data_IF_857435648409
#
_entry.id   IF_857435648409
#
_cell.length_a   1.000
_cell.length_b   1.000
_cell.length_c   1.000
_cell.angle_alpha   90.00
_cell.angle_beta   90.00
_cell.angle_gamma   90.00
#
_symmetry.space_group_name_H-M   'P 1'
#
loop_
_entity.id
_entity.type
_entity.pdbx_description
1 polymer ?
#
# COMPACT_ATOMS: atom_id res chain seq x y z
N UNK A 1 -68.25 38.51 -7.84
CA UNK A 1 -69.16 37.25 -8.70
C UNK A 1 -67.95 36.39 -8.22
N UNK A 2 -68.92 35.19 -7.59
CA UNK A 2 -67.86 33.79 -7.66
C UNK A 2 -66.88 33.14 -6.48
N UNK A 3 -67.14 32.92 -5.59
CA UNK A 3 -67.12 31.32 -5.19
C UNK A 3 -65.53 31.43 -4.96
N UNK A 4 -64.76 30.29 -4.16
CA UNK A 4 -65.06 30.04 -2.90
C UNK A 4 -63.63 29.34 -1.84
N UNK A 5 -64.58 28.93 -0.74
CA UNK A 5 -64.29 28.09 0.81
C UNK A 5 -62.81 27.28 0.13
N UNK A 6 -61.49 27.07 1.07
CA UNK A 6 -60.86 25.89 1.30
C UNK A 6 -61.74 24.43 1.58
N UNK A 7 -60.99 23.96 1.83
CA UNK A 7 -61.05 22.56 2.05
C UNK A 7 -59.63 20.98 1.98
N UNK A 8 -59.76 20.55 3.15
CA UNK A 8 -58.37 19.84 3.33
C UNK A 8 -58.69 18.76 2.20
N UNK A 9 -57.06 18.13 1.95
CA UNK A 9 -56.96 16.55 1.77
C UNK A 9 -55.87 16.07 2.54
N UNK A 10 -56.29 15.00 3.25
CA UNK A 10 -55.67 14.76 4.13
C UNK A 10 -54.21 13.57 3.41
N UNK A 11 -53.33 13.38 4.65
CA UNK A 11 -52.33 12.68 4.32
C UNK A 11 -52.41 11.33 4.01
N UNK A 12 -50.69 10.97 3.17
CA UNK A 12 -51.14 10.03 2.73
C UNK A 12 -50.92 8.84 3.62
N UNK A 13 -52.24 7.35 3.48
CA UNK A 13 -51.84 6.71 4.66
C UNK A 13 -50.55 5.58 4.15
N UNK A 14 -49.98 5.44 5.54
CA UNK A 14 -48.72 4.60 5.41
C UNK A 14 -48.91 3.53 5.15
N UNK A 15 -48.11 2.73 4.10
CA UNK A 15 -47.97 1.50 3.05
C UNK A 15 -48.05 0.59 4.32
N UNK A 16 -48.41 -0.50 4.22
CA UNK A 16 -48.48 -1.70 5.04
C UNK A 16 -47.22 -2.44 4.43
N UNK A 17 -46.66 -2.23 5.34
CA UNK A 17 -45.32 -3.07 5.47
C UNK A 17 -45.56 -4.70 5.78
N UNK A 18 -45.62 -5.30 4.31
CA UNK A 18 -45.74 -6.73 3.99
C UNK A 18 -44.74 -7.49 5.47
N UNK A 19 -45.63 -8.40 6.23
CA UNK A 19 -44.62 -9.05 7.02
C UNK A 19 -43.86 -9.66 6.59
N UNK A 20 -42.70 -9.36 6.93
CA UNK A 20 -41.41 -9.93 6.12
C UNK A 20 -41.50 -11.13 7.03
N UNK A 21 -41.53 -12.61 6.21
CA UNK A 21 -41.17 -14.12 6.51
C UNK A 21 -39.90 -13.56 6.81
N UNK A 22 -39.08 -13.35 8.31
CA UNK A 22 -37.68 -14.25 8.24
C UNK A 22 -37.79 -15.21 7.97
N UNK A 23 -37.65 -15.86 6.51
CA UNK A 23 -36.73 -16.99 6.34
C UNK A 23 -35.35 -17.08 7.01
N UNK A 24 -35.47 -17.60 8.21
CA UNK A 24 -34.04 -17.86 8.68
C UNK A 24 -33.28 -19.37 7.65
N UNK A 25 -32.53 -18.55 7.14
CA UNK A 25 -31.68 -19.57 5.99
C UNK A 25 -30.81 -20.26 6.96
N UNK A 26 -30.83 -21.23 7.04
CA UNK A 26 -29.84 -22.15 7.94
C UNK A 26 -28.85 -22.59 7.02
N UNK A 27 -27.92 -23.05 7.74
CA UNK A 27 -26.32 -23.58 7.25
C UNK A 27 -27.37 -25.33 6.73
N UNK A 28 -26.32 -25.62 5.95
CA UNK A 28 -26.97 -27.15 5.29
C UNK A 28 -26.19 -28.01 6.01
N UNK A 29 -26.87 -28.69 6.12
CA UNK A 29 -26.51 -30.32 7.24
C UNK A 29 -26.13 -31.36 6.39
N UNK A 30 -25.34 -31.98 6.07
CA UNK A 30 -24.62 -33.19 5.26
C UNK A 30 -24.07 -34.50 6.10
N UNK A 31 -23.71 -35.70 5.78
CA UNK A 31 -23.30 -36.36 6.38
C UNK A 31 -22.05 -36.26 6.36
N UNK A 32 -21.00 -36.36 5.70
CA UNK A 32 -19.59 -36.18 5.55
C UNK A 32 -18.96 -34.37 5.33
N UNK A 33 -17.85 -34.30 5.45
CA UNK A 33 -17.36 -33.05 4.92
C UNK A 33 -17.56 -32.48 4.02
N UNK A 34 -17.02 -33.33 3.11
CA UNK A 34 -17.16 -33.23 1.33
C UNK A 34 -18.43 -32.81 0.98
N UNK A 35 -19.49 -33.66 1.25
CA UNK A 35 -21.22 -33.05 1.17
C UNK A 35 -21.56 -31.83 2.01
N UNK A 36 -21.08 -32.18 2.78
CA UNK A 36 -20.64 -30.28 3.42
C UNK A 36 -20.31 -29.11 2.79
N UNK A 37 -19.06 -29.29 2.52
CA UNK A 37 -18.78 -27.98 1.61
C UNK A 37 -19.34 -28.36 -0.40
N UNK A 38 -19.67 -29.33 -0.73
CA UNK A 38 -20.52 -29.09 -1.92
C UNK A 38 -21.85 -28.01 -1.30
N UNK A 39 -22.61 -28.49 -0.29
CA UNK A 39 -23.89 -28.20 -0.06
C UNK A 39 -23.23 -26.40 -0.15
N UNK A 40 -22.51 -25.94 0.57
CA UNK A 40 -22.04 -24.70 0.87
C UNK A 40 -21.83 -23.75 -0.55
N UNK A 41 -20.90 -24.32 -1.37
CA UNK A 41 -20.71 -23.78 -2.72
C UNK A 41 -22.22 -23.75 -3.77
N UNK A 42 -23.10 -25.09 -3.56
CA UNK A 42 -24.23 -24.73 -4.23
C UNK A 42 -25.75 -23.73 -3.37
N UNK A 43 -25.24 -23.58 -2.22
CA UNK A 43 -26.29 -22.14 -1.65
C UNK A 43 -25.15 -20.75 -1.57
N UNK A 44 -23.74 -20.58 -2.31
CA UNK A 44 -23.22 -19.75 -2.36
C UNK A 44 -23.55 -19.16 -3.57
N UNK A 45 -23.92 -20.01 -5.01
CA UNK A 45 -24.50 -20.12 -6.01
C UNK A 45 -25.47 -19.20 -6.47
N UNK A 46 -26.56 -19.59 -5.48
CA UNK A 46 -27.80 -19.42 -5.21
C UNK A 46 -27.84 -18.08 -4.31
N UNK A 47 -26.33 -17.21 -3.65
CA UNK A 47 -26.68 -16.05 -2.51
C UNK A 47 -27.43 -16.39 -1.27
N UNK A 48 -27.29 -17.55 -1.07
CA UNK A 48 -28.51 -18.34 -0.35
C UNK A 48 -27.67 -18.70 1.01
N UNK A 49 -26.83 -17.80 1.01
CA UNK A 49 -25.66 -18.54 2.19
C UNK A 49 -25.83 -17.67 3.66
N UNK A 50 -26.20 -18.27 4.93
CA UNK A 50 -26.44 -17.13 5.93
C UNK A 50 -25.40 -16.23 6.08
N UNK A 51 -26.02 -14.93 6.59
CA UNK A 51 -25.24 -14.04 6.89
C UNK A 51 -24.35 -14.20 8.37
N UNK A 52 -24.28 -14.91 8.98
CA UNK A 52 -23.69 -15.25 10.33
C UNK A 52 -23.39 -16.54 10.47
N UNK A 53 -21.70 -16.70 10.74
CA UNK A 53 -21.30 -17.54 10.98
C UNK A 53 -21.51 -18.02 11.63
N UNK A 54 -22.72 -18.04 12.96
CA UNK A 54 -22.92 -19.24 14.07
C UNK A 54 -23.91 -20.30 13.24
N UNK A 55 -23.40 -21.45 14.13
CA UNK A 55 -23.83 -22.79 13.67
C UNK A 55 -23.12 -22.92 12.45
N UNK A 56 -22.48 -22.50 11.26
CA UNK A 56 -21.80 -22.66 10.64
C UNK A 56 -20.78 -24.20 10.67
N UNK A 57 -21.44 -25.14 9.92
CA UNK A 57 -20.41 -26.60 9.70
C UNK A 57 -19.24 -26.78 9.59
N UNK A 58 -18.79 -25.76 8.85
CA UNK A 58 -17.14 -26.01 7.81
C UNK A 58 -16.67 -24.60 8.18
N UNK A 59 -15.77 -24.40 8.62
CA UNK A 59 -15.05 -23.15 8.50
C UNK A 59 -13.18 -23.31 7.85
N UNK A 60 -12.43 -22.27 7.74
CA UNK A 60 -11.37 -22.38 7.02
C UNK A 60 -10.26 -21.81 8.08
N UNK A 61 -9.36 -22.60 8.13
CA UNK A 61 -8.04 -22.06 9.33
C UNK A 61 -7.10 -22.26 7.99
N UNK A 62 -6.65 -20.46 8.07
CA UNK A 62 -5.36 -20.06 7.17
C UNK A 62 -4.30 -20.67 8.27
N UNK A 63 -2.90 -21.26 8.23
CA UNK A 63 -1.91 -21.36 9.12
C UNK A 63 -0.31 -21.45 7.93
N UNK A 64 0.49 -21.35 9.38
CA UNK A 64 2.28 -21.49 8.42
C UNK A 64 2.71 -19.96 9.09
N UNK A 65 3.83 -19.18 8.29
CA UNK A 65 5.05 -18.51 8.70
C UNK A 65 3.57 -17.14 8.16
N UNK A 66 3.56 -17.16 6.93
CA UNK A 66 2.81 -16.55 6.17
C UNK A 66 1.22 -16.75 5.86
N UNK A 67 0.61 -16.16 6.16
CA UNK A 67 -0.96 -16.49 6.30
C UNK A 67 -1.18 -16.07 4.83
N UNK A 68 -2.48 -17.26 4.27
CA UNK A 68 -2.82 -17.38 2.86
C UNK A 68 -4.02 -16.12 3.39
N UNK A 69 -4.49 -15.21 2.30
CA UNK A 69 -5.72 -14.31 1.75
C UNK A 69 -6.43 -15.28 1.11
N UNK A 70 -7.00 -15.36 1.38
CA UNK A 70 -8.83 -15.79 0.56
C UNK A 70 -8.91 -14.86 -0.48
N UNK A 71 -9.86 -15.20 -2.07
CA UNK A 71 -10.75 -14.16 -2.79
C UNK A 71 -12.09 -14.29 -2.12
N UNK A 72 -12.52 -13.35 -1.93
CA UNK A 72 -14.28 -13.00 -0.94
C UNK A 72 -14.94 -14.03 -2.23
N UNK A 73 -14.70 -15.28 -2.76
CA UNK A 73 -15.27 -15.88 -3.92
C UNK A 73 -16.62 -17.48 -3.06
N UNK A 74 -15.86 -17.79 -1.88
CA UNK A 74 -16.71 -18.38 -0.99
C UNK A 74 -16.55 -17.94 0.55
N UNK A 75 -17.76 -17.04 0.84
CA UNK A 75 -18.02 -16.54 2.22
C UNK A 75 -17.89 -17.59 3.34
N UNK A 76 -16.72 -18.18 3.64
CA UNK A 76 -16.93 -19.27 4.80
C UNK A 76 -15.89 -18.33 6.01
N UNK A 77 -16.76 -18.67 6.81
CA UNK A 77 -16.09 -18.32 8.33
C UNK A 77 -14.36 -19.05 8.55
N UNK A 78 -13.62 -17.67 9.08
CA UNK A 78 -12.51 -18.05 9.53
C UNK A 78 -12.12 -18.62 10.78
N UNK A 79 -11.45 -19.60 11.35
CA UNK A 79 -11.42 -20.35 12.24
C UNK A 79 -9.70 -19.59 12.82
N UNK A 80 -9.49 -19.60 14.23
CA UNK A 80 -8.50 -19.57 14.89
C UNK A 80 -8.11 -21.14 15.20
N UNK A 81 -6.54 -21.45 15.38
CA UNK A 81 -6.47 -22.60 16.21
C UNK A 81 -6.99 -23.11 17.30
N UNK A 82 -7.60 -22.26 18.26
CA UNK A 82 -7.59 -22.01 19.60
C UNK A 82 -9.64 -22.57 18.97
N UNK A 83 -10.46 -21.67 18.58
CA UNK A 83 -11.86 -21.46 18.00
C UNK A 83 -12.35 -22.72 16.83
N UNK A 84 -10.94 -23.15 16.45
CA UNK A 84 -11.61 -24.74 15.49
C UNK A 84 -11.98 -26.09 15.83
N UNK A 85 -11.81 -26.20 17.23
CA UNK A 85 -13.16 -27.39 17.73
C UNK A 85 -14.48 -26.85 17.77
N UNK A 86 -14.50 -25.90 18.00
CA UNK A 86 -16.65 -25.45 17.63
C UNK A 86 -16.66 -26.23 16.11
N UNK A 87 -16.34 -26.24 14.96
CA UNK A 87 -16.57 -26.71 13.70
C UNK A 87 -16.60 -28.11 13.52
N UNK A 88 -17.19 -28.78 12.96
CA UNK A 88 -17.32 -30.33 12.34
C UNK A 88 -16.37 -30.45 11.39
N UNK A 89 -16.34 -29.40 10.54
CA UNK A 89 -15.75 -29.72 9.41
C UNK A 89 -14.27 -28.60 9.40
N UNK A 90 -13.26 -28.83 8.93
CA UNK A 90 -12.17 -27.87 8.98
C UNK A 90 -11.79 -27.87 7.99
N UNK A 91 -11.43 -26.90 7.13
CA UNK A 91 -10.48 -26.54 5.98
C UNK A 91 -9.39 -25.81 5.89
N UNK A 92 -8.50 -26.68 6.44
CA UNK A 92 -7.07 -25.90 6.99
C UNK A 92 -6.33 -25.86 5.03
N UNK A 93 -5.70 -24.77 5.07
CA UNK A 93 -4.83 -24.16 4.26
C UNK A 93 -3.56 -23.40 4.94
N UNK A 94 -2.72 -23.99 3.98
CA UNK A 94 -1.44 -23.46 4.35
C UNK A 94 -0.30 -23.29 2.78
N UNK A 95 0.44 -21.91 2.74
CA UNK A 95 1.33 -21.62 1.68
C UNK A 95 2.51 -22.33 2.16
N UNK A 96 3.00 -23.20 1.19
CA UNK A 96 4.52 -23.01 1.15
C UNK A 96 5.58 -22.41 -0.06
N UNK A 97 5.61 -21.35 0.31
CA UNK A 97 6.43 -19.88 -0.09
C UNK A 97 8.13 -20.68 -0.34
N UNK A 98 8.81 -20.14 -1.14
CA UNK A 98 10.23 -19.63 -1.56
C UNK A 98 10.38 -18.45 -1.38
N UNK A 99 10.89 -18.11 -0.11
CA UNK A 99 11.14 -17.18 0.16
C UNK A 99 12.54 -16.31 -1.11
N UNK A 100 13.49 -17.22 -1.33
CA UNK A 100 14.67 -17.06 -2.18
C UNK A 100 14.14 -16.87 -3.15
N UNK A 101 13.30 -17.79 -3.86
CA UNK A 101 12.28 -17.93 -5.31
C UNK A 101 12.22 -16.90 -5.97
N UNK A 102 11.39 -15.94 -5.35
CA UNK A 102 11.19 -14.43 -5.71
C UNK A 102 9.66 -14.21 -6.18
N UNK A 103 9.55 -13.48 -7.21
CA UNK A 103 8.38 -13.44 -8.27
C UNK A 103 9.04 -13.46 -9.19
N UNK A 104 9.10 -14.16 -10.54
CA UNK A 104 9.57 -13.93 -11.79
C UNK A 104 8.90 -12.60 -12.52
N UNK A 105 9.62 -11.31 -12.90
CA UNK A 105 9.25 -10.12 -13.04
C UNK A 105 9.47 -10.18 -14.87
N UNK A 106 8.91 -9.66 -15.29
CA UNK A 106 8.64 -9.22 -17.36
C UNK A 106 8.44 -7.87 -17.58
N UNK A 107 9.49 -6.68 -17.76
CA UNK A 107 9.31 -5.33 -18.20
C UNK A 107 8.59 -5.22 -19.29
N UNK A 108 7.71 -5.00 -19.42
CA UNK A 108 6.63 -4.10 -20.19
C UNK A 108 7.19 -3.06 -21.33
N UNK A 109 7.36 -2.29 -20.07
CA UNK A 109 7.58 -0.78 -20.69
C UNK A 109 8.17 0.04 -19.79
N UNK A 110 9.28 0.71 -19.88
CA UNK A 110 9.84 2.29 -19.29
C UNK A 110 9.50 3.45 -19.41
N UNK A 111 9.30 3.67 -19.40
CA UNK A 111 8.99 5.84 -19.44
C UNK A 111 9.52 6.94 -18.41
N UNK A 112 10.29 8.18 -19.05
CA UNK A 112 10.52 8.85 -18.24
C UNK A 112 9.02 10.04 -18.19
N UNK A 113 8.37 10.39 -17.35
CA UNK A 113 7.19 11.63 -17.65
C UNK A 113 7.51 12.51 -16.86
N UNK A 114 6.99 13.46 -17.07
CA UNK A 114 6.78 14.74 -16.75
C UNK A 114 5.44 14.98 -16.01
N UNK A 115 5.50 15.46 -14.57
CA UNK A 115 4.33 15.37 -13.67
C UNK A 115 4.54 16.97 -12.77
N UNK A 116 4.01 17.72 -11.97
CA UNK A 116 3.91 18.83 -11.56
C UNK A 116 3.28 18.25 -9.96
N UNK A 117 3.75 19.14 -9.13
CA UNK A 117 3.40 18.93 -7.79
C UNK A 117 3.32 20.35 -6.90
N UNK A 118 1.89 20.71 -5.83
CA UNK A 118 1.76 21.94 -4.77
C UNK A 118 3.09 21.94 -4.42
N UNK A 119 3.39 23.21 -4.21
CA UNK A 119 4.85 23.38 -3.61
C UNK A 119 4.50 24.53 -2.33
N UNK A 120 3.42 25.32 -2.96
CA UNK A 120 2.93 26.40 -2.35
C UNK A 120 1.85 26.91 -2.56
N UNK A 121 1.12 28.15 -2.25
CA UNK A 121 0.07 28.35 -2.68
C UNK A 121 0.13 29.98 -2.99
N UNK A 122 -0.50 30.89 -4.07
CA UNK A 122 -0.37 31.99 -4.28
C UNK A 122 -2.06 32.74 -4.46
N UNK A 123 -1.74 33.96 -3.79
CA UNK A 123 -3.05 34.64 -3.76
C UNK A 123 -3.03 35.54 -4.87
N UNK A 124 -4.27 35.27 -5.48
CA UNK A 124 -4.52 35.79 -6.58
C UNK A 124 -6.03 36.33 -6.49
N UNK A 125 -6.46 37.62 -7.83
CA UNK A 125 -8.10 38.19 -7.40
C UNK A 125 -8.67 36.62 -8.30
N UNK A 126 -9.68 36.59 -7.30
CA UNK A 126 -10.69 35.66 -8.00
C UNK A 126 -11.40 35.97 -9.64
N UNK A 127 -11.23 35.87 -10.40
CA UNK A 127 -11.83 36.01 -11.67
C UNK A 127 -13.48 36.32 -11.76
N UNK A 128 -14.15 35.20 -10.44
CA UNK A 128 -15.62 35.48 -10.59
C UNK A 128 -15.88 36.63 -9.86
N UNK A 129 -14.62 37.03 -8.63
CA UNK A 129 -15.15 38.41 -7.81
C UNK A 129 -15.14 39.41 -9.12
N UNK A 130 -13.84 39.38 -10.42
CA UNK A 130 -13.55 40.58 -11.11
C UNK A 130 -15.14 40.28 -12.01
N UNK A 131 -15.61 39.32 -12.38
CA UNK A 131 -16.73 39.25 -13.77
C UNK A 131 -17.92 39.76 -12.69
N UNK A 132 -18.18 39.62 -11.60
CA UNK A 132 -19.35 39.92 -11.25
C UNK A 132 -19.30 41.55 -10.48
N UNK A 133 -18.21 41.77 -10.23
CA UNK A 133 -17.79 43.68 -10.08
C UNK A 133 -18.18 44.55 -11.52
N UNK A 134 -18.05 43.57 -12.65
CA UNK A 134 -17.46 44.20 -13.65
C UNK A 134 -19.35 44.29 -14.07
N UNK A 135 -19.88 42.72 -14.08
CA UNK A 135 -21.37 42.93 -14.46
C UNK A 135 -22.37 43.79 -13.51
N UNK A 136 -22.07 44.45 -12.45
CA UNK A 136 -23.04 45.24 -11.55
C UNK A 136 -22.29 46.78 -11.81
N UNK A 137 -21.02 47.08 -12.48
CA UNK A 137 -20.78 48.29 -13.03
C UNK A 137 -21.28 48.41 -14.49
N UNK A 138 -21.64 47.72 -15.11
CA UNK A 138 -22.51 47.64 -16.52
C UNK A 138 -23.64 48.29 -16.11
N UNK A 139 -24.60 47.22 -15.59
CA UNK A 139 -25.71 47.13 -15.20
C UNK A 139 -25.90 48.70 -14.81
N UNK A 140 -25.05 49.06 -13.75
CA UNK A 140 -24.87 50.52 -12.91
C UNK A 140 -24.78 51.82 -14.20
N UNK A 141 -24.20 51.45 -15.72
CA UNK A 141 -23.77 52.39 -16.39
C UNK A 141 -24.94 52.51 -17.31
N UNK A 142 -25.74 51.42 -18.14
CA UNK A 142 -26.93 51.37 -18.64
C UNK A 142 -28.51 52.14 -17.23
N UNK A 143 -28.33 52.17 -16.09
CA UNK A 143 -29.33 52.48 -15.63
C UNK A 143 -29.33 53.99 -15.16
N UNK A 144 -27.72 55.16 -15.76
CA UNK A 144 -27.56 55.71 -15.83
C UNK A 144 -27.52 56.94 -17.40
N UNK A 145 -27.56 55.61 -18.26
CA UNK A 145 -27.54 55.96 -19.59
C UNK A 145 -28.93 56.23 -19.97
N UNK A 146 -30.03 55.39 -19.33
CA UNK A 146 -31.39 55.52 -19.64
C UNK A 146 -32.03 56.46 -19.31
N UNK A 147 -31.70 57.34 -18.51
CA UNK A 147 -31.66 58.69 -17.78
C UNK A 147 -31.65 60.11 -18.51
N UNK A 148 -30.51 59.83 -19.68
CA UNK A 148 -30.48 61.30 -20.57
C UNK A 148 -31.97 60.69 -21.75
N UNK A 149 -32.75 61.91 -21.03
CA UNK A 149 -33.85 62.70 -21.48
C UNK A 149 -32.98 63.52 -22.76
N UNK A 150 -33.70 62.76 -23.92
CA UNK A 150 -33.25 64.00 -24.95
C UNK A 150 -33.60 65.28 -24.78
N UNK A 151 -33.57 66.32 -24.38
CA UNK A 151 -33.89 67.72 -24.19
C UNK A 151 -33.93 67.96 -25.57
N UNK A 152 -34.75 67.69 -26.12
CA UNK A 152 -35.04 68.68 -27.36
C UNK A 152 -36.19 69.80 -27.11
N UNK A 153 -35.45 71.35 -27.51
CA UNK A 153 -35.91 71.65 -26.66
C UNK A 153 -37.11 72.50 -27.43
N UNK A 154 -38.43 72.14 -27.02
CA UNK A 154 -39.48 72.40 -27.70
C UNK A 154 -40.82 71.83 -26.52
N UNK A 155 -41.46 72.76 -25.92
CA UNK A 155 -42.45 72.31 -24.81
C UNK A 155 -43.36 72.10 -24.96
N UNK A 156 -43.82 71.63 -26.44
CA UNK A 156 -45.26 71.08 -26.79
C UNK A 156 -44.89 69.45 -27.44
N UNK A 157 -43.73 69.03 -27.42
CA UNK A 157 -43.41 68.00 -28.13
C UNK A 157 -43.20 66.84 -26.71
N UNK A 158 -42.65 67.70 -25.37
CA UNK A 158 -42.08 67.28 -24.48
C UNK A 158 -43.20 66.48 -23.34
N UNK A 159 -44.33 66.97 -23.55
CA UNK A 159 -45.71 66.44 -22.95
C UNK A 159 -46.31 65.21 -23.62
N UNK A 160 -46.01 64.62 -24.49
CA UNK A 160 -46.65 63.00 -24.88
C UNK A 160 -45.45 62.18 -25.13
N UNK A 161 -44.01 62.82 -24.92
CA UNK A 161 -43.33 61.77 -24.42
C UNK A 161 -43.13 61.12 -22.64
N UNK A 162 -44.13 61.85 -22.00
CA UNK A 162 -43.62 61.43 -20.55
C UNK A 162 -45.02 60.49 -20.33
N UNK A 163 -46.16 60.90 -21.04
CA UNK A 163 -47.34 59.48 -20.80
C UNK A 163 -47.28 58.07 -21.51
N UNK A 164 -46.74 58.04 -22.55
CA UNK A 164 -46.22 57.11 -23.38
C UNK A 164 -45.27 55.85 -23.03
N UNK A 165 -44.05 56.71 -22.61
CA UNK A 165 -43.18 55.52 -21.62
C UNK A 165 -43.33 55.22 -20.54
N UNK A 166 -44.03 55.94 -19.80
CA UNK A 166 -43.89 55.86 -18.34
C UNK A 166 -44.63 54.19 -17.50
N UNK A 167 -45.07 53.76 -18.85
CA UNK A 167 -46.32 52.38 -18.32
C UNK A 167 -45.40 51.21 -18.26
N UNK A 168 -44.43 51.23 -19.73
CA UNK A 168 -43.87 49.88 -19.82
C UNK A 168 -42.06 49.93 -19.16
N UNK A 169 -42.08 51.33 -19.06
CA UNK A 169 -40.22 51.20 -17.86
C UNK A 169 -40.59 50.53 -16.67
N UNK A 170 -41.83 50.70 -15.95
CA UNK A 170 -41.94 50.23 -14.41
C UNK A 170 -41.72 49.01 -14.47
N UNK A 171 -42.18 47.82 -15.38
CA UNK A 171 -41.99 46.31 -14.98
C UNK A 171 -40.76 46.17 -15.72
N UNK A 172 -40.04 46.53 -16.27
CA UNK A 172 -38.56 46.14 -16.55
C UNK A 172 -37.62 46.73 -15.20
N UNK A 173 -38.27 48.29 -14.84
CA UNK A 173 -37.34 48.09 -13.42
C UNK A 173 -37.29 47.59 -12.30
N UNK A 174 -38.34 46.99 -12.13
CA UNK A 174 -38.67 45.73 -10.78
C UNK A 174 -37.40 44.80 -11.41
N UNK A 175 -37.35 44.31 -12.75
CA UNK A 175 -36.98 42.82 -12.63
C UNK A 175 -35.19 43.25 -12.58
N UNK A 176 -34.83 44.18 -13.19
CA UNK A 176 -33.33 44.59 -13.10
C UNK A 176 -32.96 45.07 -11.52
N UNK A 177 -33.67 45.99 -10.46
CA UNK A 177 -33.49 45.63 -9.30
C UNK A 177 -33.31 44.35 -8.48
N UNK A 178 -34.21 43.38 -9.04
CA UNK A 178 -33.73 41.65 -7.99
C UNK A 178 -32.40 41.14 -8.88
N UNK A 179 -32.60 41.60 -10.29
CA UNK A 179 -31.36 40.69 -10.90
C UNK A 179 -29.79 42.03 -10.51
N UNK A 180 -29.78 42.75 -10.33
CA UNK A 180 -28.77 43.80 -9.62
C UNK A 180 -28.42 43.45 -7.73
N UNK A 181 -29.74 43.52 -7.81
CA UNK A 181 -29.45 42.25 -5.98
C UNK A 181 -29.29 41.19 -5.59
N UNK A 182 -29.36 40.03 -7.01
CA UNK A 182 -28.72 39.23 -7.38
C UNK A 182 -27.41 39.04 -7.09
N UNK A 183 -26.27 39.83 -7.92
CA UNK A 183 -25.17 40.06 -8.32
C UNK A 183 -24.11 40.69 -7.15
N UNK A 184 -25.22 41.65 -6.80
CA UNK A 184 -24.78 42.45 -4.74
C UNK A 184 -24.92 41.44 -4.21
N UNK A 185 -25.51 40.44 -3.84
CA UNK A 185 -25.64 39.14 -3.40
C UNK A 185 -24.55 38.13 -3.42
N UNK A 186 -23.83 37.54 -4.43
CA UNK A 186 -23.42 36.76 -5.01
C UNK A 186 -21.65 37.39 -4.77
N UNK A 187 -21.61 38.62 -5.01
CA UNK A 187 -20.15 39.06 -4.93
C UNK A 187 -19.82 39.49 -3.62
N UNK A 188 -20.91 39.44 -2.50
CA UNK A 188 -20.95 39.69 -1.29
C UNK A 188 -20.28 38.99 -0.69
N UNK A 189 -20.74 37.35 -1.30
CA UNK A 189 -20.70 35.92 -1.18
C UNK A 189 -19.24 35.21 -1.68
N UNK A 190 -18.78 36.12 -2.81
CA UNK A 190 -17.48 35.36 -3.32
C UNK A 190 -16.64 36.13 -2.87
N UNK A 191 -15.52 35.56 -1.89
CA UNK A 191 -14.33 36.05 -1.60
C UNK A 191 -13.24 36.84 -2.76
N UNK A 192 -12.45 37.81 -2.59
CA UNK A 192 -11.81 38.47 -3.50
C UNK A 192 -10.93 38.10 -3.88
N UNK A 193 -10.24 37.34 -3.25
CA UNK A 193 -9.08 36.45 -3.74
C UNK A 193 -9.68 34.61 -3.19
N UNK A 194 -8.38 34.00 -4.26
CA UNK A 194 -8.58 32.71 -4.28
C UNK A 194 -7.12 31.78 -3.99
N UNK A 195 -6.70 30.97 -3.35
CA UNK A 195 -5.56 30.85 -3.32
C UNK A 195 -5.23 29.53 -4.22
N UNK A 196 -4.24 29.82 -5.01
CA UNK A 196 -4.23 28.91 -6.01
C UNK A 196 -2.57 27.96 -5.80
N UNK A 197 -2.72 26.55 -6.03
CA UNK A 197 -1.27 26.14 -6.25
C UNK A 197 -0.33 26.58 -6.30
N UNK A 198 1.02 26.79 -6.58
CA UNK A 198 2.06 27.00 -7.18
C UNK A 198 2.43 25.70 -7.58
N UNK A 199 2.64 24.98 -8.89
CA UNK A 199 3.16 23.93 -9.28
C UNK A 199 4.82 23.78 -9.24
N UNK A 200 5.23 22.82 -9.08
CA UNK A 200 6.86 22.91 -9.38
C UNK A 200 6.96 21.89 -10.23
N UNK A 201 7.51 21.75 -11.38
CA UNK A 201 7.33 20.54 -12.35
C UNK A 201 8.73 19.88 -12.17
N UNK A 202 8.49 18.29 -12.16
CA UNK A 202 9.40 17.65 -12.52
C UNK A 202 9.32 15.94 -13.24
N UNK A 203 9.93 15.06 -12.85
CA UNK A 203 10.42 14.11 -13.90
C UNK A 203 9.97 12.84 -12.90
N UNK A 204 9.44 11.96 -13.45
CA UNK A 204 9.76 10.47 -12.38
C UNK A 204 9.55 9.43 -13.71
N UNK A 205 10.37 8.31 -12.68
CA UNK A 205 10.04 6.84 -14.34
C UNK A 205 8.83 6.23 -13.94
N UNK A 206 8.11 5.91 -14.80
CA UNK A 206 7.28 4.41 -14.84
C UNK A 206 7.74 3.42 -15.50
N UNK A 207 7.65 2.35 -14.71
CA UNK A 207 8.15 1.25 -15.39
C UNK A 207 6.86 0.29 -15.32
N UNK A 208 6.17 -0.12 -15.70
CA UNK A 208 5.06 -1.30 -16.37
C UNK A 208 5.86 -2.33 -16.83
N UNK A 209 5.65 -3.49 -15.49
CA UNK A 209 5.91 -4.74 -15.25
C UNK A 209 4.90 -6.11 -15.27
N UNK A 210 4.77 -6.82 -15.69
CA UNK A 210 4.31 -8.51 -14.88
C UNK A 210 5.20 -9.08 -13.92
N UNK A 211 4.40 -9.37 -12.95
CA UNK A 211 5.33 -10.06 -11.83
C UNK A 211 4.38 -11.48 -11.50
N UNK A 212 4.88 -12.35 -11.69
CA UNK A 212 4.74 -13.96 -11.58
C UNK A 212 4.70 -14.55 -10.56
N UNK A 213 4.46 -14.41 -9.33
CA UNK A 213 4.72 -15.39 -8.14
C UNK A 213 4.35 -16.66 -8.02
N UNK A 214 4.71 -17.43 -7.68
CA UNK A 214 4.47 -19.48 -7.62
C UNK A 214 5.11 -19.65 -6.31
N UNK A 215 3.26 -20.43 -5.86
CA UNK A 215 4.39 -20.95 -4.82
C UNK A 215 2.75 -22.85 -4.72
N UNK A 216 3.70 -23.88 -3.62
CA UNK A 216 2.37 -24.79 -3.31
C UNK A 216 1.40 -24.47 -2.27
N UNK A 217 0.37 -24.50 -2.05
CA UNK A 217 -0.77 -24.70 -0.90
C UNK A 217 -0.64 -26.29 -0.33
N UNK A 218 -0.86 -26.22 0.70
CA UNK A 218 -1.34 -27.60 1.17
C UNK A 218 -2.58 -27.07 1.68
N UNK A 219 -3.42 -27.65 1.23
CA UNK A 219 -4.90 -27.92 1.68
C UNK A 219 -5.13 -29.49 2.57
N UNK A 220 -6.57 -29.07 3.15
CA UNK A 220 -6.42 -30.68 3.99
C UNK A 220 -8.03 -29.85 4.64
N UNK A 221 -8.90 -30.86 4.18
CA UNK A 221 -10.51 -31.24 5.08
C UNK A 221 -10.56 -32.38 5.87
N UNK A 222 -10.75 -32.02 7.20
CA UNK A 222 -11.01 -32.74 8.30
C UNK A 222 -12.14 -32.82 8.85
N UNK A 223 -12.65 -34.07 9.10
CA UNK A 223 -13.54 -34.43 9.72
C UNK A 223 -13.32 -34.68 11.42
N UNK A 224 -13.14 -33.97 12.04
CA UNK A 224 -13.36 -33.14 13.47
C UNK A 224 -14.13 -34.82 14.21
N UNK A 225 -14.84 -35.39 13.87
CA UNK A 225 -15.92 -36.36 14.73
C UNK A 225 -15.35 -37.82 14.65
N UNK A 226 -14.51 -37.75 12.90
CA UNK A 226 -14.20 -39.09 12.97
C UNK A 226 -12.73 -39.20 13.06
N UNK A 227 -11.83 -38.06 12.85
CA UNK A 227 -10.37 -37.96 12.65
C UNK A 227 -10.00 -38.59 11.38
N UNK A 228 -10.53 -38.45 10.37
CA UNK A 228 -10.42 -38.64 9.07
C UNK A 228 -10.47 -37.53 8.29
N UNK A 229 -9.45 -37.56 7.32
CA UNK A 229 -9.58 -36.30 6.27
C UNK A 229 -9.24 -36.95 5.03
N UNK A 230 -8.81 -35.39 3.86
CA UNK A 230 -8.26 -35.29 2.88
C UNK A 230 -7.33 -34.46 2.90
N UNK A 231 -6.54 -34.27 2.03
CA UNK A 231 -5.24 -33.35 1.74
C UNK A 231 -4.82 -33.42 0.52
N UNK A 232 -4.62 -32.53 -0.20
CA UNK A 232 -3.77 -32.73 -0.90
C UNK A 232 -2.72 -31.19 -1.48
N UNK A 233 -1.73 -30.87 -2.17
CA UNK A 233 -1.15 -29.95 -2.46
C UNK A 233 -1.56 -29.66 -3.78
N UNK A 234 -1.61 -28.02 -3.95
CA UNK A 234 -1.66 -27.59 -5.19
C UNK A 234 -0.66 -26.64 -5.63
N UNK A 235 -0.56 -26.07 -6.90
CA UNK A 235 0.57 -25.05 -7.37
C UNK A 235 -0.57 -23.99 -7.40
N UNK A 236 0.06 -22.61 -7.17
CA UNK A 236 -0.53 -21.58 -7.18
C UNK A 236 0.37 -20.69 -7.90
N UNK A 237 0.00 -20.20 -9.08
CA UNK A 237 0.47 -18.92 -9.46
C UNK A 237 -0.48 -17.63 -9.60
N UNK A 238 -0.09 -16.49 -9.23
CA UNK A 238 -0.52 -15.31 -8.69
C UNK A 238 0.50 -14.20 -9.92
N UNK A 239 -0.71 -13.90 -10.67
CA UNK A 239 -0.36 -12.47 -11.72
C UNK A 239 -0.20 -11.51 -11.30
N UNK A 240 0.53 -10.11 -11.11
CA UNK A 240 -0.19 -8.85 -11.35
C UNK A 240 0.67 -8.21 -11.92
N UNK A 241 0.00 -7.28 -12.54
CA UNK A 241 0.46 -6.55 -13.53
C UNK A 241 0.62 -4.82 -12.75
N UNK A 242 1.70 -4.46 -12.93
CA UNK A 242 1.96 -3.41 -11.66
C UNK A 242 2.95 -1.84 -12.74
N UNK A 243 2.55 -0.82 -12.12
CA UNK A 243 3.13 0.68 -12.61
C UNK A 243 4.01 0.83 -11.46
N UNK A 244 5.06 0.34 -11.74
CA UNK A 244 6.18 1.09 -10.51
C UNK A 244 6.46 2.71 -10.53
N UNK A 245 6.68 3.29 -9.74
CA UNK A 245 6.90 5.02 -9.53
C UNK A 245 7.64 4.94 -8.49
N UNK A 246 8.84 4.70 -8.47
CA UNK A 246 9.62 4.90 -7.10
C UNK A 246 9.77 6.68 -7.06
N UNK A 247 10.39 7.31 -8.08
CA UNK A 247 10.10 8.60 -7.44
C UNK A 247 9.22 9.52 -7.93
N UNK A 248 8.05 9.32 -7.85
CA UNK A 248 6.81 9.97 -7.96
C UNK A 248 6.76 11.25 -6.73
N UNK A 249 6.65 11.99 -6.74
CA UNK A 249 6.18 13.20 -5.38
C UNK A 249 5.38 12.50 -4.77
N UNK A 250 5.03 12.66 -3.63
CA UNK A 250 4.10 11.88 -2.57
C UNK A 250 2.87 12.77 -2.67
N UNK A 251 2.93 14.39 -2.84
CA UNK A 251 2.11 15.21 -3.23
C UNK A 251 1.60 15.53 -4.89
N UNK A 252 1.81 14.89 -5.72
CA UNK A 252 1.48 14.80 -6.65
C UNK A 252 0.16 14.28 -6.96
N UNK A 253 -0.80 14.97 -7.65
CA UNK A 253 -2.10 14.60 -7.50
C UNK A 253 -2.11 14.08 -8.51
N UNK A 254 -1.60 13.75 -9.60
CA UNK A 254 -2.00 13.17 -11.01
C UNK A 254 -1.49 11.84 -11.37
N UNK A 255 -2.42 11.04 -11.05
CA UNK A 255 -1.98 9.62 -11.15
C UNK A 255 -2.04 9.08 -12.37
N UNK A 256 -1.26 9.62 -13.61
CA UNK A 256 -1.01 9.13 -14.95
C UNK A 256 -0.52 7.68 -14.58
N UNK A 257 -1.97 6.59 -14.70
CA UNK A 257 -1.26 5.16 -14.80
C UNK A 257 -2.10 4.90 -16.09
N UNK A 258 -1.70 3.44 -16.86
CA UNK A 258 -2.27 2.71 -17.27
C UNK A 258 -3.73 2.13 -16.28
N UNK A 259 -5.28 2.31 -16.86
CA UNK A 259 -5.89 1.66 -16.10
C UNK A 259 -5.82 0.10 -16.22
N UNK A 260 -4.99 -0.70 -16.52
CA UNK A 260 -4.94 -2.37 -16.49
C UNK A 260 -3.42 -2.42 -15.61
N UNK A 261 -2.98 -1.35 -14.91
CA UNK A 261 -1.55 -1.53 -14.21
C UNK A 261 -2.40 -0.83 -13.07
N UNK A 262 -1.59 -2.07 -11.72
CA UNK A 262 -1.76 -1.51 -10.25
C UNK A 262 -0.93 -0.41 -10.05
N UNK A 263 -1.00 1.02 -9.46
CA UNK A 263 0.16 1.88 -9.04
C UNK A 263 1.10 1.14 -8.18
N UNK A 264 2.18 0.74 -7.69
CA UNK A 264 2.92 0.62 -6.48
C UNK A 264 4.29 1.30 -6.60
N UNK A 265 4.59 0.59 -5.45
CA UNK A 265 6.67 1.22 -5.27
C UNK A 265 6.99 0.08 -5.42
N UNK A 266 8.04 -0.31 -5.71
CA UNK A 266 9.83 -1.24 -5.27
C UNK A 266 9.27 -2.04 -4.30
N UNK A 267 9.31 -1.13 -3.40
CA UNK A 267 9.08 -1.34 -1.77
C UNK A 267 7.94 -2.30 -1.54
N UNK A 268 6.53 -2.29 -1.86
CA UNK A 268 5.38 -2.90 -2.24
C UNK A 268 5.47 -3.83 -2.85
N UNK A 269 6.12 -3.91 -3.96
CA UNK A 269 6.37 -5.23 -5.02
C UNK A 269 6.99 -6.04 -4.07
N UNK A 270 8.17 -6.04 -3.90
CA UNK A 270 9.08 -6.62 -2.71
C UNK A 270 8.16 -6.81 -1.65
N UNK A 271 7.53 -6.31 -0.93
CA UNK A 271 6.30 -7.17 -0.03
C UNK A 271 5.68 -8.24 -0.29
N UNK A 272 4.96 -7.88 -1.68
CA UNK A 272 4.04 -8.53 -2.09
C UNK A 272 4.84 -9.90 -2.55
N UNK A 273 5.50 -9.72 -2.85
CA UNK A 273 6.61 -11.15 -3.44
C UNK A 273 6.94 -12.22 -2.84
N UNK A 274 7.39 -11.63 -1.05
CA UNK A 274 7.54 -12.45 -0.36
C UNK A 274 6.11 -12.81 0.28
N UNK A 275 5.03 -12.34 0.58
CA UNK A 275 3.66 -12.60 0.97
C UNK A 275 3.39 -14.10 0.49
N UNK A 276 2.05 -14.89 0.69
CA UNK A 276 1.69 -15.86 0.46
C UNK A 276 0.69 -15.25 -0.55
N UNK A 277 0.80 -16.16 -1.23
CA UNK A 277 -0.37 -15.68 -2.69
C UNK A 277 -2.06 -16.05 -2.38
N UNK A 278 -2.77 -14.85 -3.09
CA UNK A 278 -3.68 -14.78 -2.63
C UNK A 278 -4.59 -16.02 -4.05
N UNK A 279 -5.63 -16.90 -3.05
CA UNK A 279 -6.42 -17.74 -3.20
C UNK A 279 -7.74 -17.87 -3.61
N UNK A 280 -8.16 -18.75 -4.62
CA UNK A 280 -9.85 -18.84 -4.32
C UNK A 280 -10.20 -19.79 -3.50
N UNK A 281 -11.20 -20.13 -2.65
CA UNK A 281 -11.81 -20.74 -1.67
C UNK A 281 -12.61 -21.69 -2.81
N UNK A 282 -13.30 -21.38 -3.79
CA UNK A 282 -13.92 -21.94 -4.74
C UNK A 282 -12.87 -22.84 -5.47
N UNK A 283 -11.79 -22.87 -5.97
CA UNK A 283 -11.15 -23.46 -6.68
C UNK A 283 -10.45 -24.76 -5.51
N UNK A 284 -9.76 -24.21 -4.44
CA UNK A 284 -9.48 -25.22 -3.49
C UNK A 284 -10.77 -26.36 -2.87
N UNK A 285 -12.21 -25.22 -2.89
CA UNK A 285 -13.22 -26.51 -2.24
C UNK A 285 -13.32 -27.47 -3.71
N UNK A 286 -13.06 -26.55 -5.19
CA UNK A 286 -13.25 -27.90 -5.94
C UNK A 286 -12.56 -28.85 -6.09
N UNK A 287 -11.05 -28.43 -5.61
CA UNK A 287 -10.11 -29.55 -5.79
C UNK A 287 -9.99 -30.63 -4.18
N UNK A 288 -10.66 -30.19 -3.43
CA UNK A 288 -10.96 -31.24 -2.02
C UNK A 288 -12.17 -31.72 -2.60
N UNK A 289 -13.28 -31.60 -3.46
CA UNK A 289 -14.25 -32.39 -3.94
C UNK A 289 -13.47 -33.63 -5.01
N UNK A 290 -12.76 -33.18 -5.70
CA UNK A 290 -11.87 -34.49 -6.37
C UNK A 290 -10.86 -35.02 -5.47
N UNK A 291 -10.67 -34.69 -4.66
CA UNK A 291 -9.54 -35.61 -3.51
C UNK A 291 -10.86 -36.25 -2.37
N UNK A 292 -11.68 -35.88 -2.55
CA UNK A 292 -13.09 -37.00 -1.80
C UNK A 292 -13.08 -37.83 -2.38
N UNK A 293 -12.73 -37.87 -3.25
CA UNK A 293 -13.50 -39.19 -4.82
C UNK A 293 -12.07 -40.58 -3.83
N UNK A 294 -11.14 -40.60 -3.31
CA UNK A 294 -10.43 -41.36 -2.64
C UNK A 294 -11.32 -41.14 -1.06
N UNK A 295 -10.70 -43.01 -0.54
CA UNK A 295 -11.07 -42.96 0.95
C UNK A 295 -10.66 -42.05 1.72
N UNK A 296 -11.42 -41.45 2.53
CA UNK A 296 -10.56 -41.00 3.97
C UNK A 296 -9.54 -41.54 4.38
N UNK A 297 -8.49 -40.90 4.87
CA UNK A 297 -7.57 -41.28 5.46
C UNK A 297 -7.15 -40.50 6.96
N UNK A 298 -6.82 -41.35 8.27
CA UNK A 298 -6.56 -40.92 9.52
C UNK A 298 -5.71 -39.53 9.09
N UNK A 299 -6.19 -38.62 9.51
CA UNK A 299 -5.17 -36.84 9.04
C UNK A 299 -5.78 -36.24 10.58
N UNK A 300 -4.82 -36.04 11.43
CA UNK A 300 -5.12 -34.84 12.36
C UNK A 300 -4.30 -33.33 12.34
N UNK A 301 -5.14 -32.48 12.63
CA UNK A 301 -4.90 -30.84 12.42
C UNK A 301 -3.35 -31.00 13.05
N UNK A 302 -3.04 -31.64 13.92
CA UNK A 302 -1.34 -31.05 14.61
C UNK A 302 -0.67 -31.86 13.42
N UNK A 303 -0.70 -32.94 12.91
CA UNK A 303 0.14 -33.79 11.55
C UNK A 303 0.19 -32.80 10.24
N UNK A 304 -1.32 -32.08 9.88
CA UNK A 304 -1.48 -31.18 8.92
C UNK A 304 -0.21 -29.93 9.55
N UNK A 305 -0.35 -29.60 10.18
CA UNK A 305 0.64 -28.20 10.80
C UNK A 305 1.77 -28.58 10.86
N UNK A 306 2.18 -29.54 11.41
CA UNK A 306 3.50 -30.06 11.88
C UNK A 306 4.26 -30.72 10.11
N UNK A 307 3.56 -30.83 9.59
CA UNK A 307 3.73 -31.58 8.39
C UNK A 307 4.41 -30.19 7.46
N UNK A 308 3.82 -29.10 7.09
CA UNK A 308 3.91 -27.96 6.48
C UNK A 308 4.69 -27.05 7.27
N UNK A 309 5.14 -26.95 8.49
CA UNK A 309 6.21 -26.52 9.32
C UNK A 309 7.38 -27.15 8.92
N UNK A 310 7.48 -28.29 8.81
CA UNK A 310 8.57 -29.12 8.39
C UNK A 310 9.18 -28.52 7.10
N UNK A 311 8.01 -28.47 6.33
CA UNK A 311 8.49 -28.19 4.36
C UNK A 311 8.51 -27.08 4.09
N UNK A 312 7.76 -26.02 4.96
CA UNK A 312 8.59 -24.87 5.17
C UNK A 312 10.15 -24.54 5.51
N UNK A 313 10.17 -25.35 6.46
CA UNK A 313 11.90 -25.11 7.46
C UNK A 313 12.67 -25.85 5.97
N UNK A 314 12.28 -26.79 5.12
CA UNK A 314 13.40 -27.43 4.42
C UNK A 314 14.09 -26.13 3.47
N UNK A 315 15.14 -26.27 3.86
CA UNK A 315 16.30 -25.41 2.72
C UNK A 315 15.97 -26.41 1.19
N UNK A 316 15.03 -25.89 0.06
CA UNK A 316 14.75 -26.38 -1.00
C UNK A 316 16.13 -25.80 -1.66
N UNK A 317 17.09 -26.64 -1.70
CA UNK A 317 18.23 -26.79 -2.69
C UNK A 317 17.68 -26.96 -4.30
N UNK A 318 18.32 -26.09 -4.80
CA UNK A 318 18.72 -25.68 -6.22
C UNK A 318 17.35 -27.14 -6.85
N UNK A 319 16.65 -27.14 -7.29
CA UNK A 319 16.15 -27.43 -8.60
C UNK A 319 16.53 -26.91 -9.82
N UNK A 320 17.33 -26.45 -10.23
CA UNK A 320 17.82 -26.57 -11.60
C UNK A 320 16.46 -27.10 -12.33
N UNK A 321 15.84 -26.41 -12.81
CA UNK A 321 15.07 -27.21 -13.92
C UNK A 321 15.53 -26.31 -15.21
N UNK A 322 15.71 -27.49 -15.89
CA UNK A 322 16.87 -27.33 -17.25
C UNK A 322 15.55 -26.25 -17.88
N UNK A 323 16.09 -24.81 -18.46
CA UNK A 323 15.20 -23.53 -18.93
C UNK A 323 16.38 -24.11 -20.47
N UNK A 324 15.59 -24.29 -21.53
CA UNK A 324 16.33 -24.43 -22.96
C UNK A 324 17.25 -22.78 -23.04
N UNK A 325 18.16 -22.82 -23.99
CA UNK A 325 19.15 -21.81 -24.06
C UNK A 325 18.34 -21.00 -24.70
N UNK A 326 18.17 -19.20 -24.47
CA UNK A 326 18.13 -18.15 -25.48
C UNK A 326 18.17 -17.14 -24.59
N UNK A 327 19.34 -16.62 -24.24
CA UNK A 327 19.47 -15.34 -24.24
C UNK A 327 19.01 -14.47 -23.30
N UNK A 328 20.25 -13.52 -22.52
CA UNK A 328 20.88 -12.65 -22.76
C UNK A 328 22.02 -12.65 -22.22
N UNK A 329 23.33 -13.37 -22.04
CA UNK A 329 24.64 -12.89 -21.27
C UNK A 329 25.57 -12.36 -22.22
N UNK A 330 25.26 -11.43 -22.46
CA UNK A 330 26.66 -9.88 -23.24
C UNK A 330 26.86 -8.82 -22.51
N UNK A 331 27.21 -8.60 -21.22
CA UNK A 331 28.01 -7.88 -20.58
C UNK A 331 29.00 -8.42 -20.26
N UNK A 332 30.31 -8.20 -20.70
CA UNK A 332 31.21 -8.26 -20.14
C UNK A 332 31.92 -7.69 -18.97
N UNK A 333 32.35 -8.26 -17.98
CA UNK A 333 33.39 -7.37 -17.17
C UNK A 333 34.47 -6.27 -17.50
N UNK A 334 34.75 -5.24 -17.28
CA UNK A 334 35.48 -4.56 -17.81
C UNK A 334 37.06 -4.96 -16.94
N UNK A 335 38.25 -5.12 -17.09
CA UNK A 335 39.11 -5.49 -16.69
C UNK A 335 39.87 -4.16 -15.67
N UNK A 336 39.94 -5.37 -14.55
CA UNK A 336 41.10 -4.75 -13.83
C UNK A 336 41.53 -3.49 -12.60
N UNK A 337 41.53 -4.41 -11.29
CA UNK A 337 42.44 -3.42 -10.28
C UNK A 337 43.06 -4.18 -9.83
N UNK A 338 44.84 -4.18 -9.46
CA UNK A 338 45.40 -5.06 -8.67
C UNK A 338 44.88 -5.26 -7.27
N UNK A 339 44.60 -6.51 -6.70
CA UNK A 339 44.45 -6.68 -5.28
C UNK A 339 45.96 -6.84 -4.78
N UNK A 340 45.92 -5.60 -3.91
CA UNK A 340 47.07 -5.03 -2.96
C UNK A 340 46.63 -4.95 -1.42
N UNK A 341 47.17 -6.06 -0.66
CA UNK A 341 46.93 -5.97 0.98
C UNK A 341 45.80 -6.35 1.49
N UNK A 342 45.16 -7.65 1.46
CA UNK A 342 44.53 -8.58 2.48
C UNK A 342 45.69 -8.86 3.14
N UNK A 343 46.24 -7.83 3.82
CA UNK A 343 46.98 -7.92 4.66
C UNK A 343 45.59 -9.13 6.17
N UNK A 344 46.00 -10.59 6.75
CA UNK A 344 45.25 -11.48 7.18
C UNK A 344 44.26 -10.91 8.02
N UNK A 345 43.33 -10.61 8.23
CA UNK A 345 42.53 -10.21 9.60
C UNK A 345 41.73 -11.39 9.81
N UNK A 346 42.40 -11.08 11.17
CA UNK A 346 42.21 -12.47 12.33
C UNK A 346 40.07 -12.74 12.34
N UNK A 347 40.22 -14.17 12.13
CA UNK A 347 38.64 -14.62 11.93
C UNK A 347 37.47 -14.18 13.26
N UNK A 348 38.04 -13.54 14.29
CA UNK A 348 37.61 -13.38 15.44
C UNK A 348 36.96 -11.65 14.74
N UNK A 349 37.32 -11.09 13.72
CA UNK A 349 36.69 -9.83 13.47
C UNK A 349 35.28 -9.90 12.42
N UNK A 350 34.90 -10.96 13.05
CA UNK A 350 33.44 -11.51 12.30
C UNK A 350 31.94 -10.72 12.21
N UNK A 351 32.43 -9.56 12.71
CA UNK A 351 31.14 -8.65 13.04
C UNK A 351 30.95 -7.49 11.78
N UNK A 352 32.12 -7.18 10.96
CA UNK A 352 32.38 -6.37 10.49
C UNK A 352 32.38 -6.62 9.20
N UNK A 353 31.55 -5.57 8.22
CA UNK A 353 31.06 -5.56 6.56
C UNK A 353 31.39 -4.38 6.43
N UNK A 354 32.22 -4.49 5.02
CA UNK A 354 32.58 -3.14 4.78
C UNK A 354 31.12 -2.78 3.48
N UNK A 355 31.23 -1.19 3.12
CA UNK A 355 30.21 -0.63 2.30
C UNK A 355 30.65 -0.02 1.47
N UNK A 356 30.04 -0.45 0.40
CA UNK A 356 30.11 0.50 -0.89
C UNK A 356 31.55 0.23 -2.12
N UNK A 357 31.06 0.67 -3.15
CA UNK A 357 32.10 0.45 -4.34
C UNK A 357 33.43 0.12 -4.16
N UNK A 358 33.95 1.46 -2.83
CA UNK A 358 35.49 1.61 -2.70
C UNK A 358 36.04 0.84 -0.95
N UNK A 359 34.34 0.58 -0.41
CA UNK A 359 35.08 -0.33 0.65
C UNK A 359 35.56 0.61 1.76
N UNK A 360 35.35 1.76 1.92
CA UNK A 360 36.01 2.63 2.55
C UNK A 360 35.37 2.98 3.92
N UNK A 361 34.39 2.28 4.43
CA UNK A 361 33.42 2.48 5.28
C UNK A 361 33.07 1.06 5.97
N UNK A 362 33.42 0.75 7.38
CA UNK A 362 32.52 -0.59 7.85
C UNK A 362 31.07 -0.38 8.84
N UNK A 363 30.46 -1.40 8.19
CA UNK A 363 29.27 -1.49 9.46
C UNK A 363 29.45 -2.56 10.32
N UNK A 364 27.95 -2.83 11.03
CA UNK A 364 28.46 -4.16 12.17
C UNK A 364 27.23 -4.04 12.39
N UNK A 365 26.79 -5.59 12.65
CA UNK A 365 25.30 -6.21 13.07
C UNK A 365 24.84 -5.80 14.12
N UNK A 366 23.41 -5.44 14.45
CA UNK A 366 22.67 -4.94 15.32
C UNK A 366 21.69 -6.10 15.36
N UNK A 367 20.97 -6.53 14.84
CA UNK A 367 20.71 -7.50 14.92
C UNK A 367 20.99 -8.98 13.87
N UNK A 368 20.74 -10.27 13.87
CA UNK A 368 21.31 -11.09 13.00
C UNK A 368 21.49 -10.50 11.37
N UNK A 369 20.03 -9.63 10.81
CA UNK A 369 19.73 -9.55 9.29
C UNK A 369 19.99 -8.08 9.74
N UNK A 370 20.46 -7.14 10.41
CA UNK A 370 19.95 -5.50 10.18
C UNK A 370 21.53 -5.53 10.52
N UNK A 371 22.46 -4.55 9.91
CA UNK A 371 24.14 -3.74 9.90
C UNK A 371 23.40 -2.06 10.10
N UNK A 372 24.30 -1.22 10.77
CA UNK A 372 24.31 -0.19 10.62
C UNK A 372 25.75 0.20 10.52
N UNK A 373 25.12 1.27 9.55
CA UNK A 373 26.53 2.07 8.82
C UNK A 373 26.21 3.34 8.14
N UNK A 374 27.61 4.19 7.95
CA UNK A 374 27.52 5.48 8.01
C UNK A 374 26.51 6.32 6.77
N UNK A 375 25.62 7.36 6.95
CA UNK A 375 24.71 7.81 6.07
C UNK A 375 25.50 7.92 4.69
N UNK A 376 26.62 8.83 4.70
CA UNK A 376 27.03 9.48 3.59
C UNK A 376 27.68 8.58 3.04
N UNK A 377 27.81 7.16 3.01
CA UNK A 377 28.61 6.15 2.71
C UNK A 377 27.56 5.73 1.99
N UNK A 378 26.50 5.28 1.74
CA UNK A 378 25.39 5.13 1.01
C UNK A 378 24.88 5.17 -0.36
N UNK A 379 24.66 4.23 -1.18
CA UNK A 379 24.25 5.26 -2.58
C UNK A 379 22.81 5.74 -2.47
N UNK A 380 22.53 7.01 -3.19
CA UNK A 380 21.31 7.41 -3.37
C UNK A 380 20.33 6.28 -3.37
N UNK A 381 21.10 5.05 -3.98
CA UNK A 381 19.97 4.36 -4.39
C UNK A 381 19.73 2.98 -2.88
N UNK A 382 18.51 2.50 -3.29
CA UNK A 382 17.97 1.54 -1.88
C UNK A 382 18.88 0.37 -1.94
N UNK A 383 19.92 -0.36 -3.01
CA UNK A 383 20.51 -1.19 -2.81
C UNK A 383 21.73 -0.94 -2.44
N UNK A 384 22.88 -1.53 -1.48
CA UNK A 384 24.08 -1.21 -1.16
C UNK A 384 25.07 -2.48 -1.56
N UNK A 385 26.14 -2.83 -2.47
CA UNK A 385 27.51 -3.41 -1.98
C UNK A 385 27.78 -3.85 -0.21
N UNK A 386 27.50 -5.12 0.35
CA UNK A 386 28.03 -5.20 1.32
C UNK A 386 29.03 -6.69 0.82
N UNK A 387 30.45 -5.99 1.43
CA UNK A 387 31.51 -7.03 1.24
C UNK A 387 32.25 -7.70 2.43
N UNK A 388 31.84 -9.03 3.07
CA UNK A 388 32.51 -9.76 3.97
C UNK A 388 33.42 -9.99 4.09
N UNK A 389 33.80 -10.43 5.31
CA UNK A 389 35.36 -10.93 5.97
C UNK A 389 36.02 -12.00 4.73
N UNK A 390 35.24 -13.11 4.41
CA UNK A 390 35.20 -13.69 3.13
C UNK A 390 34.98 -13.48 2.10
N UNK A 391 35.56 -12.41 1.35
CA UNK A 391 35.03 -11.46 0.16
C UNK A 391 34.34 -11.33 -0.90
N UNK A 392 32.84 -12.16 0.11
CA UNK A 392 31.62 -12.59 -0.79
C UNK A 392 31.24 -10.83 -0.73
N UNK A 393 30.47 -10.83 -1.61
CA UNK A 393 29.93 -9.46 -2.11
C UNK A 393 28.23 -9.89 -2.60
N UNK A 394 27.03 -8.93 -1.65
CA UNK A 394 25.80 -9.48 -1.01
C UNK A 394 25.45 -8.14 -1.22
N UNK A 395 24.22 -7.67 -1.67
CA UNK A 395 23.57 -6.88 -2.23
C UNK A 395 22.89 -6.16 -0.85
N UNK A 396 22.93 -5.70 -0.07
CA UNK A 396 21.73 -5.32 1.43
C UNK A 396 20.86 -4.04 0.83
N UNK A 397 19.81 -4.27 1.80
CA UNK A 397 18.48 -3.10 1.21
C UNK A 397 19.06 -1.50 2.58
N UNK A 398 18.61 -0.55 1.94
CA UNK A 398 18.98 0.38 3.36
C UNK A 398 17.24 1.04 3.02
N UNK A 399 17.09 0.44 4.78
CA UNK A 399 15.87 0.20 5.42
C UNK A 399 15.35 1.90 5.85
N UNK A 400 16.53 2.16 6.98
CA UNK A 400 16.05 3.50 7.42
C UNK A 400 17.56 4.55 7.33
N UNK A 401 17.13 5.45 6.67
CA UNK A 401 18.05 6.39 7.03
C UNK A 401 17.79 7.67 8.21
N UNK A 402 19.21 8.13 9.19
CA UNK A 402 18.64 9.10 9.77
C UNK A 402 19.48 10.10 9.83
N UNK A 403 19.55 10.95 9.03
CA UNK A 403 20.14 12.51 8.74
C UNK A 403 20.60 13.20 10.08
N UNK A 404 19.71 13.54 10.91
CA UNK A 404 20.19 13.98 11.88
C UNK A 404 21.44 12.99 13.07
N UNK A 405 21.46 11.75 13.00
CA UNK A 405 22.53 10.99 13.68
C UNK A 405 23.35 10.61 12.10
N UNK A 406 23.69 10.67 11.24
CA UNK A 406 24.68 10.69 10.38
C UNK A 406 24.98 8.92 10.15
N UNK A 407 23.60 8.40 10.43
CA UNK A 407 23.81 6.83 10.13
C UNK A 407 22.53 6.22 9.57
N UNK A 408 22.19 5.31 9.03
CA UNK A 408 21.43 4.27 8.26
C UNK A 408 21.52 2.87 8.67
N UNK A 409 19.94 2.19 8.87
CA UNK A 409 20.08 0.98 8.96
C UNK A 409 20.20 0.14 7.38
N UNK A 410 20.94 -1.16 7.37
CA UNK A 410 20.69 -1.90 6.58
C UNK A 410 20.45 -3.72 6.62
N UNK A 411 19.45 -4.02 5.70
CA UNK A 411 19.43 -5.08 5.80
C UNK A 411 19.98 -5.80 5.02
N UNK A 412 20.35 -7.30 5.21
CA UNK A 412 21.89 -8.00 4.82
C UNK A 412 20.99 -9.61 5.09
N UNK A 413 20.89 -9.75 3.45
CA UNK A 413 20.42 -10.89 3.17
C UNK A 413 20.93 -12.80 4.07
N UNK A 414 22.43 -12.11 4.51
CA UNK A 414 23.27 -12.90 5.15
C UNK A 414 22.82 -12.60 6.84
N UNK A 415 22.92 -13.79 7.44
CA UNK A 415 22.90 -13.24 9.22
C UNK A 415 24.26 -13.29 9.58
N UNK A 416 24.65 -12.12 10.28
CA UNK A 416 26.16 -11.90 10.70
C UNK A 416 25.44 -12.40 12.78
N UNK A 417 26.57 -11.87 13.38
CA UNK A 417 26.67 -11.99 14.89
C UNK A 417 26.48 -10.67 15.34
N UNK A 418 25.49 -10.22 15.90
CA UNK A 418 24.99 -9.27 16.48
C UNK A 418 25.89 -8.87 17.86
N UNK A 419 26.45 -7.27 17.63
CA UNK A 419 27.32 -6.73 18.64
C UNK A 419 25.91 -5.87 19.67
N UNK A 420 26.27 -6.67 21.01
CA UNK A 420 25.18 -5.96 22.23
C UNK A 420 25.47 -4.73 22.55
N UNK A 421 24.68 -3.43 22.57
CA UNK A 421 24.47 -2.04 22.60
C UNK A 421 24.99 -1.79 23.98
N UNK A 422 26.12 -1.31 25.10
CA UNK A 422 26.12 -0.68 26.07
C UNK A 422 25.71 0.72 26.16
N UNK A 423 24.17 0.78 26.24
CA UNK A 423 23.58 1.89 26.68
C UNK A 423 24.10 2.92 27.51
N UNK A 424 24.93 2.35 28.61
CA UNK A 424 25.62 3.14 29.55
C UNK A 424 26.50 3.56 29.62
N UNK A 425 27.00 3.29 28.72
CA UNK A 425 28.55 3.76 28.95
C UNK A 425 28.85 4.91 28.34
N UNK A 426 29.69 5.51 28.66
CA UNK A 426 30.23 6.84 27.83
C UNK A 426 30.82 6.69 27.24
N UNK A 427 31.00 6.95 25.37
CA UNK A 427 31.96 6.39 24.26
C UNK A 427 32.96 6.35 24.00
N UNK A 428 34.10 5.41 24.34
CA UNK A 428 35.39 5.29 24.65
C UNK A 428 35.46 6.33 23.35
N UNK A 429 36.99 7.10 23.41
CA UNK A 429 37.61 7.72 22.70
C UNK A 429 38.90 7.07 22.47
N UNK A 430 38.78 6.58 21.20
CA UNK A 430 40.15 6.00 20.39
C UNK A 430 41.13 6.45 20.72
N UNK A 431 42.35 6.16 20.69
CA UNK A 431 43.65 6.66 20.97
C UNK A 431 44.26 6.49 19.51
N UNK A 432 43.79 5.82 18.31
CA UNK A 432 44.29 6.23 16.98
C UNK A 432 42.69 6.28 16.18
N UNK A 433 42.78 6.64 15.10
CA UNK A 433 41.84 7.27 14.45
C UNK A 433 41.12 5.88 13.68
N UNK A 434 40.10 5.77 13.78
CA UNK A 434 39.66 4.73 13.79
C UNK A 434 38.60 4.27 11.85
N UNK A 435 38.89 3.00 11.30
CA UNK A 435 37.65 3.56 10.10
C UNK A 435 36.25 4.18 10.39
N UNK A 436 35.53 4.50 9.15
CA UNK A 436 34.34 5.44 9.32
C UNK A 436 33.54 4.21 9.42
N UNK A 437 32.52 4.51 10.40
CA UNK A 437 31.18 3.58 10.31
C UNK A 437 31.88 2.56 11.83
N UNK A 438 32.81 2.64 12.15
CA UNK A 438 33.84 1.44 13.09
C UNK A 438 33.04 1.80 14.46
N UNK A 439 32.82 0.62 14.87
CA UNK A 439 31.86 0.31 16.31
C UNK A 439 33.12 0.77 17.58
N UNK A 440 32.83 1.58 18.42
CA UNK A 440 33.47 1.75 19.70
C UNK A 440 33.57 0.54 21.01
N UNK A 441 34.15 -0.52 21.09
CA UNK A 441 33.89 -1.21 21.87
C UNK A 441 34.11 -1.25 23.66
N UNK A 442 32.98 -1.75 24.53
CA UNK A 442 33.48 -1.55 26.16
C UNK A 442 33.43 -3.13 26.10
N UNK A 443 33.95 -3.57 27.61
CA UNK A 443 33.60 -5.06 27.94
C UNK A 443 32.46 -5.47 27.78
N UNK A 444 31.19 -4.90 27.68
CA UNK A 444 29.74 -5.24 27.72
C UNK A 444 29.06 -4.88 26.51
N UNK A 445 30.09 -4.32 25.56
CA UNK A 445 29.12 -3.78 24.44
C UNK A 445 29.97 -3.05 23.77
N UNK A 446 28.83 -2.60 22.49
CA UNK A 446 28.90 -1.28 21.33
C UNK A 446 29.10 -0.06 22.41
N UNK A 447 30.11 0.94 22.61
CA UNK A 447 29.84 2.47 23.41
C UNK A 447 29.30 3.32 21.94
N UNK A 448 29.59 3.32 21.03
CA UNK A 448 29.11 4.32 20.04
C UNK A 448 29.79 3.90 18.73
N UNK A 449 29.71 4.84 17.83
CA UNK A 449 29.58 4.39 15.72
C UNK A 449 30.61 5.82 15.74
N UNK A 450 32.01 5.83 15.40
CA UNK A 450 33.03 6.52 14.80
C UNK A 450 32.47 6.96 13.26
N UNK A 451 32.27 8.39 13.11
CA UNK A 451 32.15 9.27 11.94
C UNK A 451 33.38 10.00 11.40
N UNK A 452 33.57 10.08 10.30
CA UNK A 452 34.56 10.28 9.72
C UNK A 452 34.99 11.88 10.03
N UNK A 453 34.10 12.64 10.09
CA UNK A 453 34.37 13.97 10.91
C UNK A 453 34.83 14.30 12.45
N UNK A 454 35.01 13.02 12.90
CA UNK A 454 35.73 12.57 14.48
C UNK A 454 34.28 13.00 15.24
N UNK A 455 33.31 12.69 15.16
CA UNK A 455 32.07 12.66 15.81
C UNK A 455 31.84 11.12 16.23
N UNK A 456 31.18 11.04 17.57
CA UNK A 456 31.19 9.76 17.92
C UNK A 456 29.52 9.75 18.66
N UNK A 457 28.33 8.81 17.27
CA UNK A 457 27.43 8.57 17.51
C UNK A 457 27.38 7.75 19.20
N UNK A 458 26.72 8.14 20.09
CA UNK A 458 27.23 7.13 21.57
C UNK A 458 25.88 6.28 21.13
N UNK A 459 25.94 4.87 21.57
CA UNK A 459 25.08 3.81 21.32
C UNK A 459 23.62 4.22 22.27
N UNK A 460 23.56 4.65 23.05
CA UNK A 460 22.20 5.21 23.22
C UNK A 460 21.67 5.58 22.14
N UNK A 461 22.09 6.37 21.70
CA UNK A 461 21.10 7.23 20.27
C UNK A 461 20.57 6.39 18.86
N UNK A 462 21.49 4.50 18.73
CA UNK A 462 21.27 3.75 17.99
C UNK A 462 19.84 3.09 18.72
N UNK A 463 19.90 3.43 19.54
CA UNK A 463 18.33 2.87 20.09
C UNK A 463 17.35 3.32 19.23
N UNK A 464 17.27 4.55 19.57
CA UNK A 464 16.02 5.45 18.53
C UNK A 464 15.87 4.97 17.31
N UNK A 465 17.31 4.85 16.26
CA UNK A 465 17.50 4.22 14.82
C UNK A 465 16.69 2.69 14.97
N UNK A 466 16.95 2.13 15.67
CA UNK A 466 15.92 0.91 15.84
C UNK A 466 14.68 0.63 16.38
N UNK A 467 13.98 1.80 16.97
CA UNK A 467 12.80 2.22 17.48
C UNK A 467 11.84 0.64 17.72
N UNK A 468 11.85 0.78 19.20
CA UNK A 468 10.85 -0.14 19.89
C UNK A 468 10.75 -1.77 19.46
N UNK A 469 12.19 -2.11 19.13
CA UNK A 469 11.49 -3.90 18.67
C UNK A 469 12.96 -4.55 19.26
N UNK A 470 13.35 -4.01 20.40
CA UNK A 470 13.86 -4.68 21.53
C UNK A 470 12.88 -4.10 22.85
N UNK A 471 12.22 -5.27 23.58
CA UNK A 471 12.55 -6.88 23.51
C UNK A 471 10.90 -7.23 23.75
N UNK A 472 10.63 -7.89 24.22
CA UNK A 472 10.82 -8.30 25.69
C UNK A 472 11.81 -9.80 25.92
N UNK A 473 12.20 -9.69 27.37
CA UNK A 473 12.89 -10.92 28.20
C UNK A 473 12.23 -11.25 29.09
#
# INVERSE_FOLDING_TARGET
MTTGCVAQRGAPDPVAEAPGTDVTVQWPQASTCPETLAAIEAMADRGALPPSSEGAPLAVLAHGRTPVAFDPDLPLPSATAEGSGAYRCLLTVAAITDPAAGAERRVLREARLRSSYPTGTKRVVNPRYTELRDSLRDETREDGAGRRAITTGDPAIDLVGVIAGGILDGASALWRDDERAGIERELAETGRYEDQPILSPYGYTLTELEAVRRASIVVALLDRRTGEGWRRSLPVEERLDVALSDDRHPDDPTIQHTPSFRPMTSTTLAAWERGAPQVSLRRIAAAMRDAARAPAAPLTLAAVIDETRSADAAPRALVRRDAPEGSIADVAPAAGLPARDAAALDPSTDHRVRLGEAGHAVGFFVTPDELVTPLDVLPRSSLVALTYADGEVIHGMVERRDPMLGLALVYSPREGTPLALDERAAPIRPTATPSHGEPLMSEAGVTGVWLADRRIVPARSLAGLLGSRQTPE
#
